data_IF_000573258229
#
_entry.id   IF_000573258229
#
_cell.length_a   1.000
_cell.length_b   1.000
_cell.length_c   1.000
_cell.angle_alpha   90.00
_cell.angle_beta   90.00
_cell.angle_gamma   90.00
#
_symmetry.space_group_name_H-M   'P 1'
#
loop_
_entity.id
_entity.type
_entity.pdbx_description
1 polymer ?
#
# COMPACT_ATOMS: atom_id res chain seq x y z
N UNK A 1 9.52 -16.51 51.42
CA UNK A 1 10.51 -16.66 50.73
C UNK A 1 10.86 -14.87 50.94
N UNK A 2 12.37 -14.88 51.49
CA UNK A 2 13.60 -13.97 51.81
C UNK A 2 13.51 -12.69 51.47
N UNK A 3 14.21 -11.83 51.74
CA UNK A 3 15.18 -11.64 52.82
C UNK A 3 15.30 -9.69 53.45
N UNK A 4 15.73 -9.69 54.86
CA UNK A 4 16.17 -8.82 55.25
C UNK A 4 17.33 -8.11 54.09
N UNK A 5 17.43 -7.29 54.65
CA UNK A 5 19.11 -6.23 54.11
C UNK A 5 19.11 -4.60 54.91
N UNK A 6 19.65 -4.52 55.68
CA UNK A 6 19.90 -2.99 56.51
C UNK A 6 21.27 -2.75 56.44
N UNK A 7 21.05 -1.42 56.67
CA UNK A 7 22.24 -1.00 56.89
C UNK A 7 23.51 0.16 55.92
N UNK A 8 24.05 1.29 56.21
CA UNK A 8 23.80 2.33 57.06
C UNK A 8 24.64 3.79 56.55
N UNK A 9 24.43 4.67 56.84
CA UNK A 9 25.44 5.55 56.90
C UNK A 9 26.25 6.43 55.65
N UNK A 10 26.72 7.64 55.23
CA UNK A 10 27.02 8.80 56.36
C UNK A 10 26.90 10.41 55.12
N UNK A 11 26.03 11.19 56.49
CA UNK A 11 26.15 13.01 55.85
C UNK A 11 28.00 13.04 55.51
N UNK A 12 27.92 14.10 54.67
CA UNK A 12 28.83 14.60 54.55
C UNK A 12 28.74 16.20 53.80
N UNK A 13 28.80 17.33 54.63
CA UNK A 13 28.18 18.52 53.78
C UNK A 13 29.83 18.79 53.92
N UNK A 14 30.24 19.61 52.46
CA UNK A 14 30.93 21.25 52.86
C UNK A 14 30.81 21.89 51.42
N UNK A 15 30.29 23.31 51.84
CA UNK A 15 30.33 24.00 51.20
C UNK A 15 31.80 24.64 50.76
N UNK A 16 31.41 24.81 49.23
CA UNK A 16 32.57 25.92 49.21
C UNK A 16 32.43 26.49 47.50
N UNK A 17 31.79 28.09 48.05
CA UNK A 17 32.20 29.68 47.01
C UNK A 17 32.38 29.40 45.81
N UNK A 18 31.61 30.40 45.60
CA UNK A 18 31.84 31.03 44.07
C UNK A 18 33.00 30.91 43.24
N UNK A 19 32.80 30.76 41.55
CA UNK A 19 33.70 31.61 40.91
C UNK A 19 33.19 31.25 39.65
N UNK A 20 32.36 32.12 38.98
CA UNK A 20 32.06 32.73 38.26
C UNK A 20 32.90 32.56 36.67
N UNK A 21 32.78 31.81 36.00
CA UNK A 21 33.51 31.88 35.14
C UNK A 21 32.56 31.73 33.50
N UNK A 22 32.26 32.62 32.74
CA UNK A 22 31.59 32.89 31.26
C UNK A 22 32.40 32.37 30.08
N UNK A 23 32.38 30.96 29.65
CA UNK A 23 32.87 31.07 28.69
C UNK A 23 31.84 29.84 27.76
N UNK A 24 31.24 30.73 27.23
CA UNK A 24 29.70 30.50 26.39
C UNK A 24 30.39 29.54 25.05
N UNK A 25 30.50 28.33 24.85
CA UNK A 25 30.85 27.46 23.73
C UNK A 25 28.70 27.20 23.74
N UNK A 26 28.44 27.95 23.08
CA UNK A 26 26.96 27.59 22.65
C UNK A 26 27.33 26.62 21.72
N UNK A 27 27.11 25.14 22.00
CA UNK A 27 27.28 23.87 20.55
C UNK A 27 26.12 24.39 20.53
N UNK A 28 26.48 24.70 18.58
CA UNK A 28 25.60 24.89 17.85
C UNK A 28 25.20 23.33 17.30
N UNK A 29 24.21 22.77 17.83
CA UNK A 29 23.58 21.69 17.32
C UNK A 29 23.55 21.89 15.72
N UNK A 30 24.10 21.19 14.49
CA UNK A 30 23.96 21.83 13.27
C UNK A 30 22.46 20.77 13.13
N UNK A 31 21.82 21.06 13.47
CA UNK A 31 20.48 20.32 12.56
C UNK A 31 20.78 20.39 11.33
N UNK A 32 21.19 18.93 11.01
CA UNK A 32 21.70 18.49 9.80
C UNK A 32 20.09 18.49 8.90
N UNK A 33 20.17 19.48 7.79
CA UNK A 33 18.99 19.87 7.06
C UNK A 33 18.13 18.47 7.15
N UNK A 34 17.46 18.32 7.09
CA UNK A 34 16.56 17.32 6.41
C UNK A 34 17.11 17.18 5.09
N UNK A 35 17.52 15.87 4.11
CA UNK A 35 17.55 16.26 2.94
C UNK A 35 16.36 16.67 2.08
N UNK A 36 16.70 17.90 1.08
CA UNK A 36 15.61 18.47 0.37
C UNK A 36 14.97 17.13 0.05
N UNK A 37 13.15 17.46 0.36
CA UNK A 37 12.62 16.30 -0.43
C UNK A 37 12.76 16.23 -1.85
N UNK A 38 13.17 14.94 -2.56
CA UNK A 38 13.47 15.26 -3.58
C UNK A 38 12.65 15.43 -4.76
N UNK A 39 12.96 16.78 -5.85
CA UNK A 39 12.07 17.62 -6.37
C UNK A 39 11.25 16.07 -6.91
N UNK A 40 9.76 16.55 -7.30
CA UNK A 40 9.21 15.01 -7.68
C UNK A 40 9.53 15.24 -9.35
N UNK A 41 9.98 13.88 -9.88
CA UNK A 41 10.45 13.12 -10.63
C UNK A 41 9.54 12.87 -11.78
N UNK A 42 8.78 13.04 -11.81
CA UNK A 42 7.16 12.57 -12.56
C UNK A 42 6.19 12.46 -12.08
N UNK A 43 4.74 11.89 -12.45
CA UNK A 43 3.82 11.49 -12.03
C UNK A 43 3.27 10.07 -12.27
N UNK A 44 3.07 9.18 -11.14
CA UNK A 44 2.83 7.83 -11.48
C UNK A 44 0.88 7.78 -11.80
N UNK A 45 0.72 6.57 -12.19
CA UNK A 45 -0.52 6.32 -12.78
C UNK A 45 -0.69 5.24 -12.60
N UNK A 46 -2.06 4.66 -12.11
CA UNK A 46 -2.90 3.19 -12.96
C UNK A 46 -3.86 2.90 -13.62
N UNK A 47 -3.88 2.46 -14.39
CA UNK A 47 -5.34 2.15 -15.51
C UNK A 47 -5.51 1.31 -15.64
N UNK A 48 -6.56 0.62 -16.07
CA UNK A 48 -6.91 -0.73 -16.91
C UNK A 48 -5.96 -0.72 -18.41
N UNK A 49 -5.55 -1.70 -18.82
CA UNK A 49 -4.61 -1.72 -19.69
C UNK A 49 -5.27 -3.28 -20.85
N UNK A 50 -6.17 -3.58 -20.44
CA UNK A 50 -7.10 -4.81 -20.97
C UNK A 50 -7.89 -5.16 -20.68
N UNK A 51 -8.06 -6.56 -20.83
CA UNK A 51 -9.90 -7.42 -20.29
C UNK A 51 -9.49 -7.69 -19.04
N UNK A 52 -11.01 -8.04 -18.38
CA UNK A 52 -11.08 -8.21 -17.51
C UNK A 52 -11.34 -9.78 -17.56
N UNK A 53 -10.71 -10.58 -16.71
CA UNK A 53 -10.90 -11.90 -16.80
C UNK A 53 -12.11 -12.25 -15.54
N UNK A 54 -12.31 -13.59 -15.69
CA UNK A 54 -12.90 -14.18 -14.42
C UNK A 54 -12.76 -15.84 -14.44
N UNK A 55 -12.61 -16.15 -12.80
CA UNK A 55 -12.74 -17.50 -13.26
C UNK A 55 -12.73 -18.30 -11.53
N UNK A 56 -13.56 -19.35 -11.93
CA UNK A 56 -13.11 -20.53 -10.52
C UNK A 56 -12.36 -21.18 -10.00
N UNK A 57 -11.54 -21.40 -9.26
CA UNK A 57 -10.32 -22.38 -8.70
C UNK A 57 -10.97 -23.58 -8.12
N UNK A 58 -10.47 -24.12 -7.62
CA UNK A 58 -10.20 -25.88 -7.14
C UNK A 58 -11.05 -25.73 -6.25
N UNK A 59 -11.16 -24.77 -5.36
CA UNK A 59 -11.58 -24.52 -3.83
C UNK A 59 -13.67 -24.19 -4.23
N UNK A 60 -13.56 -23.73 -5.89
CA UNK A 60 -15.12 -23.30 -5.83
C UNK A 60 -14.64 -21.69 -5.74
N UNK A 61 -13.74 -21.00 -5.53
CA UNK A 61 -13.80 -19.99 -5.23
C UNK A 61 -13.91 -18.89 -6.63
N UNK A 62 -14.38 -17.67 -6.53
CA UNK A 62 -14.66 -16.83 -7.81
C UNK A 62 -13.54 -15.53 -7.74
N UNK A 63 -12.95 -15.57 -8.90
CA UNK A 63 -12.02 -14.90 -8.92
C UNK A 63 -12.12 -13.72 -9.94
N UNK A 64 -11.83 -12.27 -9.76
CA UNK A 64 -12.10 -11.41 -11.18
C UNK A 64 -10.61 -10.77 -11.02
N UNK A 65 -9.91 -11.02 -12.38
CA UNK A 65 -8.69 -10.59 -13.18
C UNK A 65 -8.27 -9.63 -13.87
N UNK A 66 -8.58 -8.41 -13.55
CA UNK A 66 -8.17 -7.13 -14.64
C UNK A 66 -7.22 -7.18 -14.61
N UNK A 67 -6.69 -6.85 -15.96
CA UNK A 67 -5.22 -6.79 -16.44
C UNK A 67 -5.20 -4.88 -16.98
N UNK A 68 -4.20 -4.40 -15.63
CA UNK A 68 -3.59 -3.09 -15.47
C UNK A 68 -2.48 -3.14 -15.78
N UNK A 69 -2.17 -1.35 -16.09
CA UNK A 69 -0.54 -1.09 -16.19
C UNK A 69 -0.33 0.34 -15.44
N UNK A 70 0.60 0.78 -14.98
CA UNK A 70 1.09 1.71 -14.10
C UNK A 70 1.67 2.51 -15.26
N UNK A 71 2.16 3.94 -15.10
CA UNK A 71 2.30 4.84 -16.39
C UNK A 71 3.81 5.59 -14.98
N UNK A 72 4.69 6.01 -15.63
CA UNK A 72 5.54 7.18 -14.67
C UNK A 72 5.87 7.81 -15.66
N UNK A 73 5.91 9.51 -15.24
CA UNK A 73 6.42 10.39 -16.65
C UNK A 73 7.56 10.60 -16.28
N UNK A 74 8.54 10.12 -15.03
CA UNK A 74 9.88 10.67 -15.17
C UNK A 74 10.54 9.11 -15.83
N UNK A 75 12.20 10.03 -16.08
CA UNK A 75 12.87 8.66 -16.01
C UNK A 75 13.50 7.53 -15.81
N UNK A 76 13.18 7.09 -14.69
CA UNK A 76 13.15 6.00 -14.40
C UNK A 76 12.18 5.16 -13.28
N UNK A 77 11.52 4.40 -13.97
CA UNK A 77 9.97 3.93 -13.09
C UNK A 77 10.71 3.32 -11.56
N UNK A 78 10.02 3.92 -10.56
CA UNK A 78 9.87 3.89 -9.19
C UNK A 78 9.76 2.73 -9.24
N UNK A 79 10.36 1.47 -7.97
CA UNK A 79 9.47 0.70 -7.66
C UNK A 79 8.75 1.19 -6.37
N UNK A 80 7.18 0.46 -6.35
CA UNK A 80 6.25 0.58 -6.06
C UNK A 80 5.62 -0.20 -6.03
N UNK A 81 4.37 -0.26 -4.76
CA UNK A 81 3.09 -1.36 -5.05
C UNK A 81 1.70 -0.61 -4.76
N UNK A 82 0.97 -1.38 -5.51
CA UNK A 82 -0.69 -1.12 -6.10
C UNK A 82 -1.24 -2.01 -4.83
N UNK A 83 -2.73 -1.43 -4.88
CA UNK A 83 -3.38 -2.38 -3.55
C UNK A 83 -4.83 -2.46 -4.93
N UNK A 84 -5.42 -2.95 -4.79
CA UNK A 84 -7.28 -3.44 -5.30
C UNK A 84 -8.22 -3.41 -4.14
N UNK A 85 -9.58 -3.25 -4.30
CA UNK A 85 -10.21 -3.50 -3.40
C UNK A 85 -11.58 -3.62 -4.27
N UNK A 86 -12.68 -4.21 -4.24
CA UNK A 86 -13.49 -4.53 -4.26
C UNK A 86 -14.86 -3.77 -3.84
N UNK A 87 -15.92 -3.12 -4.19
CA UNK A 87 -17.44 -2.24 -3.18
C UNK A 87 -18.27 -3.88 -2.82
N UNK A 88 -17.44 -5.20 -2.80
CA UNK A 88 -18.19 -6.51 -2.56
C UNK A 88 -17.29 -7.16 -1.28
N UNK A 89 -16.32 -6.55 -1.44
CA UNK A 89 -14.84 -7.70 -0.87
C UNK A 89 -14.68 -7.21 0.61
N UNK A 90 -14.15 -7.64 1.75
CA UNK A 90 -13.57 -7.56 2.86
C UNK A 90 -11.81 -6.90 2.22
N UNK A 91 -11.46 -7.70 1.14
CA UNK A 91 -9.87 -8.11 0.71
C UNK A 91 -9.47 -6.80 -0.07
N UNK A 92 -8.75 -6.87 0.33
CA UNK A 92 -7.66 -5.56 -0.57
C UNK A 92 -6.41 -6.83 -0.94
N UNK A 93 -6.38 -7.11 -2.77
CA UNK A 93 -5.70 -7.46 -3.32
C UNK A 93 -4.42 -6.47 -3.47
N UNK A 94 -3.20 -7.05 -3.79
CA UNK A 94 -2.34 -5.90 -4.73
C UNK A 94 -1.06 -6.62 -4.57
N UNK A 95 0.00 -5.60 -4.32
CA UNK A 95 1.38 -6.40 -4.77
C UNK A 95 2.46 -5.54 -5.48
N UNK A 96 3.82 -5.72 -5.51
CA UNK A 96 4.83 -5.05 -6.07
C UNK A 96 4.39 -4.50 -7.47
N UNK A 97 5.00 -3.27 -8.02
CA UNK A 97 4.76 -3.18 -9.56
C UNK A 97 6.58 -2.46 -9.49
N UNK A 98 7.19 -2.52 -10.41
CA UNK A 98 8.74 -2.55 -10.96
C UNK A 98 8.85 -1.99 -12.07
N UNK A 99 7.69 -2.02 -12.95
CA UNK A 99 7.78 -1.24 -14.14
C UNK A 99 6.19 -0.82 -15.09
N UNK A 100 6.48 -0.89 -15.79
CA UNK A 100 5.27 0.25 -16.82
C UNK A 100 3.98 -0.95 -17.45
N UNK A 101 4.62 -2.17 -17.61
CA UNK A 101 4.51 -3.24 -18.46
C UNK A 101 3.18 -3.71 -17.84
N UNK A 102 2.21 -4.17 -18.86
CA UNK A 102 0.88 -4.72 -18.47
C UNK A 102 0.65 -6.01 -17.56
N UNK A 103 -0.17 -5.82 -16.54
CA UNK A 103 0.69 -7.19 -15.30
C UNK A 103 -1.19 -7.14 -15.18
N UNK A 104 -1.07 -8.62 -14.57
CA UNK A 104 -2.58 -9.27 -14.36
C UNK A 104 -2.65 -9.63 -13.11
N UNK A 105 -3.49 -9.32 -12.27
CA UNK A 105 -3.79 -9.54 -10.90
C UNK A 105 -5.55 -9.62 -10.13
N UNK A 106 -5.56 -11.00 -9.59
CA UNK A 106 -6.91 -11.42 -9.39
C UNK A 106 -7.61 -10.86 -7.39
N UNK A 107 -8.47 -10.75 -7.36
CA UNK A 107 -9.58 -10.06 -6.41
C UNK A 107 -10.41 -11.14 -6.31
N UNK A 108 -10.83 -11.27 -4.85
CA UNK A 108 -11.78 -11.86 -4.64
C UNK A 108 -11.37 -13.52 -4.04
N UNK A 109 -11.99 -14.24 -4.34
CA UNK A 109 -11.77 -15.81 -3.71
C UNK A 109 -12.43 -16.14 -1.98
N UNK A 110 -14.12 -15.26 -2.72
CA UNK A 110 -15.22 -15.90 -1.99
C UNK A 110 -15.93 -17.07 -2.62
N UNK A 111 -16.44 -17.74 -1.71
CA UNK A 111 -16.88 -19.35 -2.30
C UNK A 111 -18.55 -18.65 -3.52
N UNK A 112 -18.46 -19.50 -4.43
CA UNK A 112 -19.18 -19.27 -5.71
C UNK A 112 -20.96 -19.40 -4.60
N UNK A 113 -21.36 -20.14 -4.08
CA UNK A 113 -22.41 -20.44 -3.59
C UNK A 113 -22.38 -18.86 -2.69
N UNK A 114 -23.39 -18.33 -2.89
CA UNK A 114 -23.47 -17.09 -2.11
C UNK A 114 -22.99 -15.65 -2.07
N UNK A 115 -21.99 -15.97 -3.71
CA UNK A 115 -21.74 -14.65 -3.80
C UNK A 115 -21.66 -13.57 -3.98
N UNK A 116 -21.60 -12.86 -3.20
CA UNK A 116 -22.44 -11.06 -3.82
C UNK A 116 -21.65 -10.31 -5.23
N UNK A 117 -20.81 -10.98 -6.04
CA UNK A 117 -20.46 -10.50 -7.00
C UNK A 117 -21.56 -11.07 -8.08
N UNK A 118 -21.87 -12.65 -7.95
CA UNK A 118 -23.10 -13.14 -9.41
C UNK A 118 -24.06 -12.27 -9.60
N UNK A 119 -24.67 -11.38 -10.73
CA UNK A 119 -25.43 -11.10 -11.33
C UNK A 119 -25.22 -9.39 -11.22
N UNK A 120 -24.26 -9.22 -10.29
CA UNK A 120 -23.85 -7.91 -9.93
C UNK A 120 -22.73 -6.65 -10.84
N UNK A 121 -22.71 -5.40 -10.58
CA UNK A 121 -22.26 -4.63 -11.26
C UNK A 121 -20.93 -4.58 -10.05
N UNK A 122 -19.94 -4.83 -9.96
CA UNK A 122 -18.35 -5.01 -9.19
C UNK A 122 -17.51 -3.84 -9.60
N UNK A 123 -17.48 -2.56 -8.82
CA UNK A 123 -16.33 -1.72 -8.76
C UNK A 123 -15.34 -1.93 -8.07
N UNK A 124 -14.65 -2.39 -8.74
CA UNK A 124 -13.21 -2.10 -8.32
C UNK A 124 -12.34 -0.99 -8.10
N UNK A 125 -11.53 -0.79 -7.31
CA UNK A 125 -10.66 0.68 -7.22
C UNK A 125 -9.39 -0.20 -7.14
N UNK A 126 -8.30 0.43 -8.14
CA UNK A 126 -6.87 0.15 -8.19
C UNK A 126 -6.23 1.55 -7.74
N UNK A 127 -5.22 1.63 -6.38
CA UNK A 127 -4.42 2.48 -6.40
C UNK A 127 -2.72 1.90 -6.61
N UNK A 128 -2.12 2.58 -7.13
CA UNK A 128 -0.79 2.61 -6.72
C UNK A 128 -0.07 3.83 -5.97
N UNK A 129 1.12 3.60 -5.23
CA UNK A 129 1.65 3.93 -4.16
C UNK A 129 0.17 4.51 -3.01
N UNK A 130 -0.16 3.41 -2.55
CA UNK A 130 -0.96 4.03 -1.55
C UNK A 130 -0.88 4.61 -0.53
N UNK A 131 0.30 4.73 0.02
CA UNK A 131 1.08 5.41 0.94
C UNK A 131 2.49 6.28 1.04
N UNK A 132 2.28 6.86 -0.61
CA UNK A 132 2.65 7.83 -1.00
C UNK A 132 3.92 8.31 -0.59
N UNK A 133 4.98 7.09 -1.44
CA UNK A 133 6.34 6.77 -0.55
C UNK A 133 7.18 7.20 -2.33
N UNK A 134 6.90 7.23 -3.38
CA UNK A 134 7.53 7.96 -4.13
C UNK A 134 6.85 9.48 -4.02
N UNK A 135 7.34 9.97 -4.21
CA UNK A 135 7.38 11.87 -4.11
C UNK A 135 6.62 12.33 -5.92
N UNK A 136 5.55 12.64 -5.86
CA UNK A 136 4.64 12.61 -7.59
C UNK A 136 4.16 14.37 -7.16
N UNK A 137 3.98 15.20 -8.74
CA UNK A 137 3.18 16.61 -8.73
C UNK A 137 2.18 16.10 -8.38
N UNK A 138 0.77 15.02 -8.37
CA UNK A 138 0.03 15.14 -9.10
C UNK A 138 -0.71 13.39 -7.96
N UNK A 139 -0.57 13.61 -6.89
CA UNK A 139 -1.34 12.09 -6.17
C UNK A 139 -2.88 11.69 -6.35
N UNK A 140 -3.31 13.04 -7.24
CA UNK A 140 -5.30 12.35 -7.40
C UNK A 140 -5.29 11.36 -8.46
N UNK A 141 -4.26 11.23 -9.70
CA UNK A 141 -4.17 10.65 -10.80
C UNK A 141 -3.58 9.28 -10.04
N UNK A 142 -3.40 8.64 -9.17
CA UNK A 142 -2.60 7.18 -8.41
C UNK A 142 -3.92 6.60 -8.43
N UNK A 143 -5.78 6.76 -8.42
CA UNK A 143 -6.35 5.52 -8.61
C UNK A 143 -7.03 5.82 -9.68
N UNK A 144 -7.31 4.29 -9.80
CA UNK A 144 -8.72 4.29 -11.06
C UNK A 144 -9.78 3.38 -10.82
N UNK A 145 -10.66 3.44 -11.25
CA UNK A 145 -11.56 2.78 -10.72
C UNK A 145 -11.97 1.70 -11.94
N UNK A 146 -12.47 0.72 -11.59
CA UNK A 146 -12.60 -0.40 -12.91
C UNK A 146 -14.35 -0.68 -12.77
N UNK A 147 -15.33 -0.74 -13.45
CA UNK A 147 -16.53 -1.13 -13.54
C UNK A 147 -16.47 -2.79 -14.30
N UNK A 148 -17.18 -3.48 -13.64
CA UNK A 148 -17.09 -4.99 -14.23
C UNK A 148 -18.29 -5.76 -14.15
N UNK A 149 -18.82 -6.40 -15.10
CA UNK A 149 -20.44 -6.65 -14.96
C UNK A 149 -20.20 -8.28 -15.18
N UNK A 150 -20.55 -8.89 -13.95
CA UNK A 150 -20.14 -10.19 -13.34
C UNK A 150 -21.53 -10.83 -13.53
N UNK A 151 -21.79 -12.09 -14.75
CA UNK A 151 -22.88 -12.40 -14.63
C UNK A 151 -23.35 -13.66 -13.29
N UNK A 152 -24.87 -13.77 -14.04
CA UNK A 152 -25.24 -14.13 -12.79
C UNK A 152 -24.89 -15.86 -12.58
N UNK A 153 -24.43 -16.61 -13.51
CA UNK A 153 -23.96 -17.56 -13.77
C UNK A 153 -22.42 -18.07 -13.48
N UNK A 154 -21.80 -18.47 -12.88
CA UNK A 154 -20.75 -18.89 -12.46
C UNK A 154 -19.94 -19.46 -14.41
N UNK A 155 -18.65 -19.60 -13.92
CA UNK A 155 -17.89 -19.95 -14.85
C UNK A 155 -18.07 -21.56 -14.88
N UNK A 156 -18.53 -22.23 -16.19
CA UNK A 156 -19.00 -23.30 -16.28
C UNK A 156 -17.92 -24.84 -15.91
N UNK A 157 -16.94 -24.50 -15.74
CA UNK A 157 -15.74 -25.46 -15.61
C UNK A 157 -14.51 -24.72 -14.37
N UNK A 158 -14.20 -25.20 -13.43
CA UNK A 158 -13.04 -24.82 -12.22
C UNK A 158 -12.07 -24.48 -13.36
N UNK A 159 -10.91 -23.90 -13.05
CA UNK A 159 -9.74 -23.14 -14.15
C UNK A 159 -9.78 -22.73 -15.28
N UNK A 160 -11.35 -22.63 -15.95
CA UNK A 160 -11.31 -21.99 -16.65
C UNK A 160 -11.39 -20.62 -16.87
N UNK A 161 -10.81 -19.81 -17.91
CA UNK A 161 -9.96 -18.48 -17.83
C UNK A 161 -11.26 -18.15 -18.41
N UNK A 162 -12.61 -16.82 -18.09
CA UNK A 162 -13.23 -16.06 -19.19
C UNK A 162 -13.18 -15.25 -19.11
N UNK A 163 -13.22 -14.18 -20.68
CA UNK A 163 -12.81 -12.49 -20.17
C UNK A 163 -14.56 -12.09 -20.37
N UNK A 164 -15.11 -11.13 -19.52
CA UNK A 164 -15.77 -10.57 -18.98
C UNK A 164 -16.26 -9.13 -19.43
N UNK A 165 -17.19 -8.43 -19.42
CA UNK A 165 -17.36 -7.19 -19.64
C UNK A 165 -16.69 -6.33 -18.65
N UNK A 166 -15.98 -4.68 -18.97
CA UNK A 166 -15.34 -3.97 -18.35
C UNK A 166 -15.45 -2.90 -18.64
N UNK A 167 -15.33 -1.75 -17.89
CA UNK A 167 -14.73 -0.47 -18.61
C UNK A 167 -14.23 0.56 -17.36
#
# INVERSE_FOLDING_TARGET
>A
MAQHGWRTYRQGMRRLTSALVCTGLAAATLVAAAPAAAMPAGDLTIHRAGTCEWYQDSGANLWIAPVLAANWTGKIFPSNAFNMRSNYGKRTAGGPVTSAAPFRWAIGGEPTAGNSFLGHTVLLTAAIDPINTVYELDESNNTTVITVLVPATPPPATGTVLTIPCS
#
